data_IF_359940714057
#
_entry.id   IF_359940714057
#
_cell.length_a   1.000
_cell.length_b   1.000
_cell.length_c   1.000
_cell.angle_alpha   90.00
_cell.angle_beta   90.00
_cell.angle_gamma   90.00
#
_symmetry.space_group_name_H-M   'P 1'
#
loop_
_entity.id
_entity.type
_entity.pdbx_description
1 polymer ?
#
# COMPACT_ATOMS: atom_id res chain seq x y z
N UNK A 1 -11.68 2.82 10.65
CA UNK A 1 -10.85 3.74 10.93
C UNK A 1 -9.42 3.74 10.31
N UNK A 2 -8.47 2.81 10.43
CA UNK A 2 -7.12 2.51 9.67
C UNK A 2 -7.51 2.82 8.08
N UNK A 3 -8.20 2.19 7.17
CA UNK A 3 -8.58 2.27 5.86
C UNK A 3 -8.43 3.53 5.50
N UNK A 4 -9.38 4.26 6.43
CA UNK A 4 -9.80 5.61 6.07
C UNK A 4 -8.36 6.72 6.07
N UNK A 5 -7.49 6.06 7.00
CA UNK A 5 -6.28 6.85 6.99
C UNK A 5 -5.09 6.64 5.96
N UNK A 6 -5.83 5.29 5.15
CA UNK A 6 -4.58 5.26 4.26
C UNK A 6 -5.51 5.82 2.75
N UNK A 7 -6.78 6.08 3.05
CA UNK A 7 -6.87 6.93 1.77
C UNK A 7 -7.10 8.03 1.94
N UNK A 8 -7.03 8.67 3.18
CA UNK A 8 -6.33 9.91 3.30
C UNK A 8 -4.72 10.51 2.86
N UNK A 9 -4.10 9.88 2.74
CA UNK A 9 -2.79 9.90 2.27
C UNK A 9 -2.00 9.46 1.22
N UNK A 10 -1.14 9.91 1.19
CA UNK A 10 -0.34 9.79 -0.39
C UNK A 10 0.64 8.42 0.02
N UNK A 11 1.04 8.17 1.50
CA UNK A 11 1.62 7.11 1.35
C UNK A 11 0.93 6.07 2.41
N UNK A 12 1.37 4.50 2.68
CA UNK A 12 0.95 3.66 3.55
C UNK A 12 1.84 3.53 4.57
N UNK A 13 1.31 3.76 5.69
CA UNK A 13 1.52 3.66 6.64
C UNK A 13 1.31 3.26 7.87
N UNK A 14 1.77 2.81 9.21
CA UNK A 14 0.97 1.76 10.80
C UNK A 14 -0.07 3.02 10.74
N UNK A 15 -0.54 1.96 11.68
CA UNK A 15 -1.81 2.82 11.81
C UNK A 15 -1.59 4.21 12.92
N UNK A 16 -2.23 5.18 12.83
CA UNK A 16 -1.85 6.78 13.80
C UNK A 16 -2.90 6.30 14.96
N UNK A 17 -2.18 6.33 15.94
CA UNK A 17 -3.77 6.30 17.33
C UNK A 17 -3.97 7.75 17.17
N UNK A 18 -3.51 8.57 16.32
CA UNK A 18 -3.88 9.99 16.85
C UNK A 18 -3.45 10.89 18.19
N UNK A 19 -2.35 10.34 18.82
CA UNK A 19 -1.72 10.97 19.94
C UNK A 19 -0.46 10.29 19.71
N UNK A 20 0.57 11.53 19.93
CA UNK A 20 1.94 11.33 19.64
C UNK A 20 2.85 10.48 20.77
N UNK A 21 1.86 9.90 22.30
CA UNK A 21 2.45 9.42 23.07
C UNK A 21 2.14 7.78 22.88
N UNK A 22 1.02 7.96 22.42
CA UNK A 22 0.44 6.40 21.87
C UNK A 22 1.45 6.05 21.06
N UNK A 23 1.31 6.82 19.31
CA UNK A 23 2.57 6.29 18.79
C UNK A 23 3.68 6.31 19.12
N UNK A 24 4.45 6.65 19.82
CA UNK A 24 5.70 6.96 20.88
C UNK A 24 6.05 5.42 21.27
N UNK A 25 5.05 5.15 22.01
CA UNK A 25 4.74 3.70 22.99
C UNK A 25 4.68 2.37 21.78
N UNK A 26 4.52 2.87 20.83
CA UNK A 26 4.17 1.58 19.97
C UNK A 26 5.14 1.73 18.59
N UNK A 27 5.67 3.09 18.01
CA UNK A 27 6.86 2.63 17.16
C UNK A 27 7.69 3.40 17.61
N UNK A 28 8.17 4.33 19.19
CA UNK A 28 9.08 4.88 19.36
C UNK A 28 9.43 6.72 18.27
N UNK A 29 8.56 6.77 18.20
CA UNK A 29 8.37 8.08 17.09
C UNK A 29 6.72 8.65 17.16
N UNK A 30 7.04 9.80 17.12
CA UNK A 30 5.45 10.93 18.00
C UNK A 30 4.46 10.10 16.28
N UNK A 31 5.09 10.40 14.91
CA UNK A 31 4.37 9.80 13.64
C UNK A 31 4.44 8.40 13.62
N UNK A 32 3.49 7.75 13.38
CA UNK A 32 3.61 6.27 12.57
C UNK A 32 4.73 6.04 11.42
N UNK A 33 5.21 5.23 11.07
CA UNK A 33 6.12 5.34 10.14
C UNK A 33 5.86 4.49 8.94
N UNK A 34 6.38 5.20 7.93
CA UNK A 34 5.97 4.81 6.71
C UNK A 34 6.59 3.48 6.13
N UNK A 35 6.08 2.69 5.54
CA UNK A 35 6.34 1.20 4.93
C UNK A 35 7.26 1.77 3.77
N UNK A 36 8.01 0.95 3.76
CA UNK A 36 9.45 0.97 2.65
C UNK A 36 9.23 0.07 1.86
N UNK A 37 8.82 0.20 0.35
CA UNK A 37 8.13 -0.93 -0.56
C UNK A 37 9.89 -1.41 -1.10
N UNK A 38 10.77 -0.55 -1.01
CA UNK A 38 12.27 -1.20 -1.10
C UNK A 38 12.40 -1.77 -0.61
N UNK A 39 12.01 -2.34 0.64
CA UNK A 39 12.63 -4.10 1.54
C UNK A 39 11.59 -4.94 1.39
N UNK A 40 10.71 -4.86 0.28
CA UNK A 40 10.19 -6.32 -0.11
C UNK A 40 11.13 -6.92 -0.83
N UNK A 41 10.99 -8.42 -0.92
CA UNK A 41 12.28 -9.07 -1.44
C UNK A 41 11.61 -10.00 -2.00
N UNK A 42 10.61 -10.30 -2.30
CA UNK A 42 9.87 -11.77 -2.72
C UNK A 42 9.08 -11.42 -3.80
N UNK A 43 9.67 -12.37 -4.84
CA UNK A 43 8.90 -12.36 -6.03
C UNK A 43 7.80 -12.52 -6.04
N UNK A 44 6.69 -11.76 -6.72
CA UNK A 44 5.42 -11.21 -6.92
C UNK A 44 4.73 -11.26 -8.05
N UNK A 45 3.59 -11.77 -8.33
CA UNK A 45 2.41 -11.64 -9.13
C UNK A 45 0.96 -11.04 -8.93
N UNK A 46 1.03 -10.15 -9.49
CA UNK A 46 0.05 -9.23 -9.40
C UNK A 46 -1.54 -9.29 -10.21
N UNK A 47 -2.48 -9.40 -9.42
CA UNK A 47 -4.03 -9.64 -10.54
C UNK A 47 -4.92 -8.39 -10.00
N UNK A 48 -5.34 -8.04 -11.41
CA UNK A 48 -6.22 -6.96 -11.02
C UNK A 48 -6.87 -6.47 -11.88
N UNK A 49 -8.50 -5.17 -11.47
CA UNK A 49 -9.32 -5.31 -12.33
C UNK A 49 -9.77 -4.05 -12.64
N UNK A 50 -10.27 -3.50 -14.12
CA UNK A 50 -10.81 -2.25 -13.93
C UNK A 50 -12.56 -2.25 -13.41
N UNK A 51 -12.85 -3.11 -13.09
CA UNK A 51 -13.97 -3.34 -12.43
C UNK A 51 -13.81 -3.08 -10.71
N UNK A 52 -12.83 -3.03 -10.18
CA UNK A 52 -12.43 -3.54 -8.82
C UNK A 52 -12.26 -1.63 -8.41
N UNK A 53 -13.55 -1.17 -7.75
CA UNK A 53 -13.80 -0.67 -7.19
C UNK A 53 -12.85 0.03 -5.64
N UNK A 54 -11.94 -0.81 -5.25
CA UNK A 54 -11.46 -0.57 -4.05
C UNK A 54 -9.73 -0.34 -4.13
N UNK A 55 -9.59 -1.25 -5.53
CA UNK A 55 -7.75 -1.11 -6.27
C UNK A 55 -8.09 -0.71 -7.32
N UNK A 56 -7.87 0.56 -7.46
CA UNK A 56 -8.17 1.31 -9.11
C UNK A 56 -6.78 0.91 -9.69
N UNK A 57 -6.66 0.44 -11.00
CA UNK A 57 -5.57 0.57 -11.77
C UNK A 57 -4.79 1.67 -11.91
N UNK A 58 -4.87 2.95 -11.33
CA UNK A 58 -4.41 3.78 -11.32
C UNK A 58 -3.11 3.83 -9.77
N UNK A 59 -3.97 3.18 -8.69
CA UNK A 59 -3.34 3.21 -7.58
C UNK A 59 -1.78 2.20 -7.81
N UNK A 60 -2.67 0.80 -8.49
CA UNK A 60 -1.04 -0.44 -8.79
C UNK A 60 -0.33 0.58 -9.91
N UNK A 61 -0.70 1.50 -10.65
CA UNK A 61 0.35 1.92 -11.88
C UNK A 61 1.35 3.65 -10.97
N UNK A 62 0.72 4.15 -10.15
CA UNK A 62 1.35 5.37 -9.63
C UNK A 62 1.64 5.47 -8.27
N UNK A 63 0.76 4.20 -7.59
CA UNK A 63 1.42 4.09 -5.73
C UNK A 63 2.22 3.00 -5.74
N UNK A 64 2.09 2.16 -6.31
CA UNK A 64 2.50 0.80 -5.72
C UNK A 64 3.76 0.26 -6.53
N UNK A 65 3.04 0.51 -7.96
CA UNK A 65 4.25 -0.47 -8.67
C UNK A 65 6.17 0.38 -9.11
N UNK A 66 6.19 1.49 -9.08
CA UNK A 66 6.92 2.06 -8.97
C UNK A 66 7.62 2.67 -7.90
N UNK A 67 7.00 2.27 -6.87
CA UNK A 67 7.50 2.10 -5.45
C UNK A 67 8.41 0.66 -5.11
N UNK A 68 8.37 -0.20 -5.65
CA UNK A 68 8.69 -1.64 -5.47
C UNK A 68 9.68 -1.77 -6.34
N UNK A 69 11.15 -2.63 -5.96
CA UNK A 69 12.53 -2.64 -6.50
C UNK A 69 12.25 -3.57 -7.63
N UNK A 70 12.84 -2.99 -8.90
CA UNK A 70 12.76 -3.36 -10.32
C UNK A 70 13.00 -4.86 -10.36
N UNK A 71 12.31 -5.91 -11.07
CA UNK A 71 12.03 -7.10 -10.90
C UNK A 71 11.78 -7.97 -10.26
N UNK A 72 11.21 -7.07 -9.40
CA UNK A 72 10.53 -8.31 -8.28
C UNK A 72 8.51 -9.12 -9.08
N UNK A 73 8.45 -7.94 -9.51
CA UNK A 73 7.18 -8.17 -10.52
C UNK A 73 7.47 -8.90 -11.46
N UNK A 74 6.85 -10.31 -11.51
CA UNK A 74 7.03 -11.38 -12.30
C UNK A 74 6.08 -11.38 -13.57
N UNK A 75 4.90 -10.51 -13.16
CA UNK A 75 3.47 -10.15 -14.03
C UNK A 75 3.11 -9.58 -13.31
N UNK A 76 1.89 -8.79 -13.91
CA UNK A 76 0.68 -8.08 -13.84
C UNK A 76 -0.40 -8.58 -15.03
N UNK A 77 -1.34 -9.35 -14.50
CA UNK A 77 -2.75 -9.88 -14.98
C UNK A 77 -3.95 -8.58 -15.16
N UNK A 78 -4.47 -8.60 -15.67
CA UNK A 78 -6.09 -7.57 -15.77
C UNK A 78 -7.23 -9.42 -15.48
N UNK A 79 -7.63 -9.20 -14.55
CA UNK A 79 -8.55 -10.42 -15.09
C UNK A 79 -10.04 -9.61 -14.93
N UNK A 80 -10.51 -9.30 -16.25
CA UNK A 80 -11.94 -8.69 -17.18
C UNK A 80 -13.39 -9.07 -15.54
N UNK A 81 -14.05 -7.94 -15.44
CA UNK A 81 -15.17 -7.90 -14.98
C UNK A 81 -15.16 -8.45 -13.60
N UNK A 82 -14.07 -8.81 -13.01
CA UNK A 82 -13.67 -9.37 -11.36
C UNK A 82 -13.72 -7.97 -10.40
N UNK A 83 -14.41 -7.80 -9.60
CA UNK A 83 -14.70 -6.81 -8.39
C UNK A 83 -14.05 -7.59 -7.26
N UNK A 84 -13.71 -6.86 -6.17
CA UNK A 84 -13.73 -7.39 -4.87
C UNK A 84 -15.05 -7.70 -4.12
#
# INVERSE_FOLDING_TARGET
VYIIQISSRESVARFDYNNPIENMLHYGKPQPPVYNYTEIEVPMYFYWSRNDWLTTPSDLRHDLLPNLRKGLVKGAFEVPEFNH
#
